data_IF_241853069473
#
_entry.id   IF_241853069473
#
_cell.length_a   1.000
_cell.length_b   1.000
_cell.length_c   1.000
_cell.angle_alpha   90.00
_cell.angle_beta   90.00
_cell.angle_gamma   90.00
#
_symmetry.space_group_name_H-M   'P 1'
#
loop_
_entity.id
_entity.type
_entity.pdbx_description
1 polymer ?
#
# COMPACT_ATOMS: atom_id res chain seq x y z
N UNK A 1 20.43 -24.45 1.46
CA UNK A 1 19.15 -24.79 1.00
C UNK A 1 18.10 -25.29 1.73
N UNK A 2 17.35 -24.21 1.87
CA UNK A 2 16.21 -24.65 2.98
C UNK A 2 14.94 -25.00 3.01
N UNK A 3 14.33 -26.29 2.50
CA UNK A 3 13.71 -26.86 2.45
C UNK A 3 12.16 -26.05 2.43
N UNK A 4 11.45 -25.77 1.45
CA UNK A 4 10.30 -25.24 1.58
C UNK A 4 9.45 -25.88 2.26
N UNK A 5 8.93 -25.74 3.60
CA UNK A 5 8.12 -26.55 4.57
C UNK A 5 6.68 -26.41 4.32
N UNK A 6 6.21 -26.99 3.49
CA UNK A 6 4.92 -26.97 2.43
C UNK A 6 5.05 -28.45 3.34
N UNK A 7 5.55 -29.25 3.82
CA UNK A 7 5.09 -30.89 4.17
C UNK A 7 3.93 -30.27 5.35
N UNK A 8 2.63 -29.65 5.42
CA UNK A 8 1.58 -29.80 5.96
C UNK A 8 1.69 -31.26 6.36
N UNK A 9 1.85 -31.72 7.48
CA UNK A 9 1.69 -33.35 8.24
C UNK A 9 -0.06 -33.33 7.68
N UNK A 10 0.17 -34.22 6.42
CA UNK A 10 -1.73 -34.78 6.57
C UNK A 10 -2.24 -35.14 8.35
N UNK A 11 -2.45 -35.06 9.17
CA UNK A 11 -3.14 -35.71 10.18
C UNK A 11 -4.21 -36.43 9.49
N UNK A 12 -3.85 -37.63 9.29
CA UNK A 12 -5.25 -38.51 9.34
C UNK A 12 -6.28 -38.71 10.46
N UNK A 13 -7.50 -38.65 9.84
CA UNK A 13 -8.65 -38.60 10.54
C UNK A 13 -8.04 -39.94 11.59
N UNK A 14 -8.06 -39.84 13.25
CA UNK A 14 -8.58 -40.70 14.24
C UNK A 14 -9.66 -41.00 13.93
N UNK A 15 -9.86 -42.53 13.40
CA UNK A 15 -11.44 -43.12 14.03
C UNK A 15 -11.40 -43.61 14.98
N UNK A 16 -12.39 -43.23 16.27
CA UNK A 16 -13.10 -43.11 17.43
C UNK A 16 -13.87 -44.24 17.01
N UNK A 17 -13.73 -45.49 17.59
CA UNK A 17 -14.49 -46.76 17.90
C UNK A 17 -15.42 -46.44 19.06
N UNK A 18 -16.55 -46.48 18.95
CA UNK A 18 -17.41 -46.63 19.77
C UNK A 18 -17.53 -46.77 21.38
N UNK A 19 -18.43 -46.27 22.17
CA UNK A 19 -18.71 -46.96 23.61
C UNK A 19 -20.02 -46.31 23.53
N UNK A 20 -20.87 -47.61 23.67
CA UNK A 20 -22.15 -47.34 24.07
C UNK A 20 -22.16 -47.63 25.47
N UNK A 21 -23.26 -46.46 25.95
CA UNK A 21 -24.54 -47.15 27.08
C UNK A 21 -25.15 -45.70 27.95
N UNK A 22 -26.19 -46.11 28.45
CA UNK A 22 -26.74 -45.36 29.27
C UNK A 22 -28.25 -44.52 28.84
N UNK A 23 -29.48 -45.23 29.14
CA UNK A 23 -30.60 -44.64 29.24
C UNK A 23 -30.93 -44.17 30.18
N UNK A 24 -32.19 -43.11 29.75
CA UNK A 24 -32.95 -42.69 30.50
C UNK A 24 -33.23 -41.09 29.91
N UNK A 25 -34.56 -41.43 29.28
CA UNK A 25 -35.88 -41.36 30.11
C UNK A 25 -36.61 -40.42 30.89
N UNK A 26 -37.19 -39.52 29.89
CA UNK A 26 -39.03 -38.96 30.12
C UNK A 26 -39.42 -38.10 29.32
N UNK A 27 -40.40 -38.46 29.01
CA UNK A 27 -42.51 -37.96 28.39
C UNK A 27 -41.88 -36.49 28.22
N UNK A 28 -41.93 -36.13 26.83
CA UNK A 28 -44.03 -36.09 26.35
C UNK A 28 -44.75 -34.63 26.97
N UNK A 29 -44.66 -33.67 26.79
CA UNK A 29 -45.74 -33.20 26.73
C UNK A 29 -45.85 -31.58 25.79
N UNK A 30 -46.47 -31.04 24.65
CA UNK A 30 -47.51 -31.68 23.96
C UNK A 30 -47.90 -30.42 22.65
N UNK A 31 -48.79 -30.65 21.60
CA UNK A 31 -48.70 -29.96 20.48
C UNK A 31 -49.69 -28.90 21.06
N UNK A 32 -49.14 -27.71 20.01
CA UNK A 32 -50.21 -26.88 19.62
C UNK A 32 -50.11 -26.58 18.30
N UNK A 33 -51.03 -26.73 17.35
CA UNK A 33 -50.66 -26.25 15.03
C UNK A 33 -51.15 -24.98 15.61
N UNK A 34 -51.31 -24.27 15.03
CA UNK A 34 -51.90 -22.83 14.17
C UNK A 34 -51.57 -22.44 13.06
N UNK A 35 -52.87 -22.76 12.06
CA UNK A 35 -53.28 -22.44 10.78
C UNK A 35 -51.93 -22.10 9.73
N UNK A 36 -51.94 -22.72 8.55
CA UNK A 36 -52.02 -21.93 7.53
C UNK A 36 -52.74 -20.17 6.90
N UNK A 37 -52.26 -19.33 6.50
CA UNK A 37 -53.12 -18.78 5.34
C UNK A 37 -51.79 -17.28 4.72
N UNK A 38 -51.69 -17.76 3.09
CA UNK A 38 -51.82 -16.33 2.58
C UNK A 38 -50.58 -16.32 1.51
N UNK A 39 -50.29 -17.33 0.11
CA UNK A 39 -49.65 -17.16 -0.74
C UNK A 39 -50.25 -15.82 -1.89
N UNK A 40 -49.59 -14.87 -1.90
CA UNK A 40 -49.06 -14.16 -3.16
C UNK A 40 -47.92 -13.79 -3.77
N UNK A 41 -47.63 -13.78 -4.71
CA UNK A 41 -46.02 -13.06 -4.89
C UNK A 41 -46.11 -11.71 -5.85
N UNK A 42 -45.99 -10.63 -4.98
CA UNK A 42 -46.29 -9.61 -6.21
C UNK A 42 -44.43 -8.87 -6.21
N UNK A 43 -44.42 -9.40 -7.68
CA UNK A 43 -43.22 -8.73 -9.11
C UNK A 43 -42.88 -7.43 -8.18
N UNK A 44 -41.42 -7.36 -8.14
CA UNK A 44 -40.95 -5.79 -7.95
C UNK A 44 -39.91 -5.75 -9.03
N UNK A 45 -40.29 -5.02 -9.75
CA UNK A 45 -39.05 -4.76 -11.08
C UNK A 45 -37.72 -4.46 -10.34
N UNK A 46 -36.54 -4.89 -11.13
CA UNK A 46 -35.39 -4.22 -10.71
C UNK A 46 -35.07 -2.95 -11.12
N UNK A 47 -35.09 -1.79 -10.09
CA UNK A 47 -34.58 -0.53 -9.89
C UNK A 47 -33.12 -0.82 -10.10
N UNK A 48 -32.81 -0.52 -11.44
CA UNK A 48 -31.37 -0.30 -12.09
C UNK A 48 -30.85 0.90 -11.48
N UNK A 49 -30.03 0.73 -10.50
CA UNK A 49 -29.06 1.78 -9.66
C UNK A 49 -27.81 1.49 -10.09
N UNK A 50 -27.24 2.82 -10.39
CA UNK A 50 -26.22 3.41 -10.89
C UNK A 50 -24.98 3.52 -10.16
N UNK A 51 -23.96 2.54 -9.15
CA UNK A 51 -22.77 3.05 -9.25
C UNK A 51 -21.61 2.23 -10.04
N UNK A 52 -21.19 3.77 -10.77
CA UNK A 52 -20.17 3.41 -11.16
C UNK A 52 -18.59 3.19 -9.99
N UNK A 53 -18.34 1.67 -10.40
CA UNK A 53 -17.40 1.51 -9.59
C UNK A 53 -16.17 2.28 -10.66
N UNK A 54 -15.02 3.47 -10.79
CA UNK A 54 -14.32 3.38 -11.40
C UNK A 54 -12.94 2.70 -10.89
N UNK A 55 -13.01 1.63 -11.61
CA UNK A 55 -11.58 0.91 -11.56
C UNK A 55 -10.46 1.24 -12.70
N UNK A 56 -10.06 2.05 -13.28
CA UNK A 56 -9.34 1.91 -14.48
C UNK A 56 -8.97 0.59 -14.81
N UNK A 57 -9.39 -0.34 -15.00
CA UNK A 57 -8.69 -1.53 -16.00
C UNK A 57 -8.83 -1.71 -17.12
N UNK A 58 -7.71 -1.45 -18.10
CA UNK A 58 -7.09 -0.86 -19.19
C UNK A 58 -6.83 -2.00 -19.63
N UNK A 59 -7.67 -2.86 -20.81
CA UNK A 59 -7.69 -4.21 -21.55
C UNK A 59 -7.89 -3.19 -23.58
N UNK A 60 -6.96 -3.82 -24.03
CA UNK A 60 -5.90 -3.20 -24.93
C UNK A 60 -6.53 -2.85 -26.00
N UNK A 61 -6.96 -1.88 -27.10
CA UNK A 61 -6.93 -1.85 -28.59
C UNK A 61 -5.88 -0.97 -29.01
N UNK A 62 -5.15 -0.87 -30.33
CA UNK A 62 -3.86 -0.99 -30.67
C UNK A 62 -3.54 0.52 -30.98
N UNK A 63 -2.27 0.81 -30.71
CA UNK A 63 -1.35 1.99 -30.92
C UNK A 63 -1.65 2.92 -29.79
N UNK A 64 -2.05 3.02 -29.11
CA UNK A 64 -1.56 4.09 -27.80
C UNK A 64 -0.89 4.17 -27.32
N UNK A 65 0.36 4.47 -27.37
CA UNK A 65 1.80 4.81 -26.95
C UNK A 65 1.85 5.45 -25.18
N UNK A 66 1.85 4.20 -24.52
CA UNK A 66 1.79 4.53 -22.77
C UNK A 66 3.27 5.41 -22.46
N UNK A 67 3.07 6.25 -21.50
CA UNK A 67 4.29 6.88 -20.93
C UNK A 67 4.37 6.30 -19.75
N UNK A 68 5.40 5.93 -18.98
CA UNK A 68 5.59 4.89 -17.56
C UNK A 68 6.62 5.70 -16.84
N UNK A 69 6.77 6.37 -15.90
CA UNK A 69 7.80 7.12 -15.31
C UNK A 69 8.14 7.13 -13.54
N UNK A 70 9.45 6.12 -13.34
CA UNK A 70 9.61 6.18 -11.93
C UNK A 70 10.74 7.53 -11.80
N UNK A 71 10.28 8.07 -10.22
CA UNK A 71 11.27 9.02 -9.97
C UNK A 71 11.93 8.42 -8.43
N UNK A 72 12.92 8.67 -8.34
CA UNK A 72 13.95 8.56 -7.62
C UNK A 72 14.66 9.96 -6.96
N UNK A 73 14.95 10.35 -5.88
CA UNK A 73 15.40 11.94 -5.08
C UNK A 73 16.94 10.84 -4.68
N UNK A 74 17.93 11.93 -4.94
CA UNK A 74 19.09 11.96 -4.46
C UNK A 74 19.27 13.21 -3.97
N UNK A 75 19.51 13.73 -2.27
CA UNK A 75 20.15 14.65 -1.63
C UNK A 75 21.28 15.05 -2.16
N UNK A 76 22.15 16.15 -1.93
CA UNK A 76 22.87 16.75 -2.52
C UNK A 76 23.46 17.91 -1.11
N UNK A 77 24.71 18.19 -0.58
CA UNK A 77 24.73 19.15 0.74
C UNK A 77 24.75 20.67 -0.07
N UNK A 78 23.97 21.02 -0.61
CA UNK A 78 24.12 22.27 -1.46
C UNK A 78 22.72 22.76 -0.63
N UNK A 79 22.51 24.31 -1.16
CA UNK A 79 21.06 25.01 -1.02
C UNK A 79 19.85 24.37 -0.88
N UNK A 80 18.50 24.61 -0.36
CA UNK A 80 17.35 23.04 -0.54
C UNK A 80 17.01 22.78 -1.77
N UNK A 81 17.79 22.41 -2.71
CA UNK A 81 17.44 22.31 -4.08
C UNK A 81 17.41 20.49 -3.66
N UNK A 82 16.14 19.86 -4.53
CA UNK A 82 16.03 18.63 -4.75
C UNK A 82 16.79 18.02 -5.99
N UNK A 83 17.59 16.94 -6.40
CA UNK A 83 17.54 16.89 -7.22
C UNK A 83 16.68 15.87 -7.61
N UNK A 84 15.92 15.33 -8.98
CA UNK A 84 15.46 14.29 -9.02
C UNK A 84 15.52 13.49 -10.87
N UNK A 85 15.51 12.58 -10.58
CA UNK A 85 16.17 11.27 -11.32
C UNK A 85 14.86 11.17 -11.84
N UNK A 86 14.12 11.36 -13.30
CA UNK A 86 13.47 10.75 -13.98
C UNK A 86 13.49 9.96 -14.72
N UNK A 87 12.64 8.12 -14.62
CA UNK A 87 13.15 7.16 -15.65
C UNK A 87 12.02 7.49 -16.59
N UNK A 88 11.58 7.64 -17.60
CA UNK A 88 10.61 7.34 -18.48
C UNK A 88 10.91 6.05 -19.49
N UNK A 89 9.66 5.36 -19.71
CA UNK A 89 9.52 4.22 -20.60
C UNK A 89 8.72 4.81 -21.72
N UNK A 90 8.48 4.96 -22.93
CA UNK A 90 7.56 5.07 -24.52
C UNK A 90 7.57 3.69 -24.84
N UNK A 91 6.43 3.23 -24.43
CA UNK A 91 6.02 2.00 -24.55
C UNK A 91 5.13 2.10 -25.72
N UNK A 92 5.54 1.94 -27.01
CA UNK A 92 5.03 1.39 -28.28
C UNK A 92 4.95 2.48 -29.69
N UNK A 93 5.59 2.15 -30.62
CA UNK A 93 5.58 3.31 -32.45
C UNK A 93 6.54 2.09 -32.64
N UNK A 94 6.67 1.74 -33.86
CA UNK A 94 7.66 1.70 -34.71
C UNK A 94 8.18 2.62 -35.02
N UNK A 95 9.19 3.31 -34.72
CA UNK A 95 9.86 4.63 -35.40
C UNK A 95 10.73 4.71 -36.68
N UNK A 96 10.24 3.84 -37.25
CA UNK A 96 10.78 3.59 -38.64
C UNK A 96 10.80 4.49 -39.66
N UNK A 97 11.56 5.62 -39.66
CA UNK A 97 12.00 6.55 -40.70
C UNK A 97 11.29 7.81 -40.02
N UNK A 98 10.82 7.99 -38.92
CA UNK A 98 10.19 9.10 -38.09
C UNK A 98 11.22 9.57 -36.84
N UNK A 99 11.36 11.19 -36.87
CA UNK A 99 12.05 11.57 -36.21
C UNK A 99 11.21 12.17 -34.67
N UNK A 100 11.01 10.98 -34.10
CA UNK A 100 10.20 11.25 -32.76
C UNK A 100 10.69 11.66 -31.62
N UNK A 101 10.10 12.86 -31.16
CA UNK A 101 10.92 13.67 -29.91
C UNK A 101 9.70 13.57 -28.82
N UNK A 102 10.18 13.91 -27.37
CA UNK A 102 9.58 13.60 -26.41
C UNK A 102 10.06 15.35 -26.42
N UNK A 103 8.81 15.95 -25.89
CA UNK A 103 8.81 17.63 -25.37
C UNK A 103 8.22 17.52 -23.78
N UNK A 104 8.89 17.79 -23.37
CA UNK A 104 8.87 18.00 -21.38
C UNK A 104 8.71 19.45 -21.50
N UNK A 105 7.04 19.82 -20.66
CA UNK A 105 7.45 21.05 -19.86
C UNK A 105 6.64 21.30 -18.21
N UNK A 106 7.71 21.75 -17.88
CA UNK A 106 8.03 21.57 -16.37
C UNK A 106 7.12 22.89 -15.75
N UNK A 107 5.57 23.01 -15.30
CA UNK A 107 4.98 23.91 -14.59
C UNK A 107 5.27 24.21 -12.99
N UNK A 108 5.02 24.93 -12.69
CA UNK A 108 5.38 25.15 -10.89
C UNK A 108 3.98 25.91 -10.38
N UNK A 109 3.93 26.09 -8.91
CA UNK A 109 3.19 26.70 -8.42
C UNK A 109 3.45 26.49 -6.78
N UNK A 110 3.25 27.90 -6.25
CA UNK A 110 3.33 27.91 -4.55
C UNK A 110 2.80 26.93 -3.95
N UNK A 111 3.86 26.27 -3.18
CA UNK A 111 3.03 24.87 -1.95
C UNK A 111 1.85 25.70 -1.20
N UNK A 112 0.99 25.20 -1.58
CA UNK A 112 -0.17 25.79 -1.06
C UNK A 112 -0.24 24.44 -0.01
N UNK A 113 0.16 24.69 1.40
CA UNK A 113 0.03 23.60 2.53
C UNK A 113 -1.49 23.59 2.77
N UNK A 114 -2.24 22.70 1.88
CA UNK A 114 -3.77 22.35 2.55
C UNK A 114 -3.97 20.67 2.68
N UNK A 115 -4.12 20.44 4.12
CA UNK A 115 -4.47 19.18 5.52
C UNK A 115 -5.34 18.46 4.58
N UNK A 116 -5.20 18.19 3.24
CA UNK A 116 -6.08 17.06 2.21
C UNK A 116 -5.30 16.94 1.02
N UNK A 117 -5.67 15.89 -0.04
CA UNK A 117 -5.28 15.41 -1.25
C UNK A 117 -5.17 16.94 -1.98
N UNK A 118 -3.97 16.89 -2.68
CA UNK A 118 -3.50 18.04 -3.68
C UNK A 118 -4.84 18.33 -4.48
N UNK A 119 -5.52 19.60 -3.78
CA UNK A 119 -6.87 19.54 -4.86
C UNK A 119 -6.29 20.74 -6.34
N UNK A 120 -5.48 21.13 -6.46
CA UNK A 120 -5.21 22.11 -7.16
C UNK A 120 -4.31 21.29 -8.52
N UNK A 121 -5.21 20.58 -9.50
CA UNK A 121 -4.72 19.93 -11.02
C UNK A 121 -4.69 20.87 -11.79
N UNK A 122 -5.34 21.93 -11.70
CA UNK A 122 -4.94 22.91 -12.67
C UNK A 122 -4.04 23.52 -13.29
N UNK A 123 -3.65 22.84 -14.68
CA UNK A 123 -2.43 22.89 -15.14
C UNK A 123 -2.27 24.37 -15.79
N UNK A 124 -3.57 24.86 -15.87
CA UNK A 124 -3.46 26.44 -16.50
C UNK A 124 -3.27 27.39 -15.76
N UNK A 125 -3.22 27.52 -14.40
CA UNK A 125 -2.97 28.13 -12.91
C UNK A 125 -1.77 27.89 -12.74
N UNK A 126 -0.84 27.36 -13.74
CA UNK A 126 0.95 26.41 -13.24
C UNK A 126 1.52 27.89 -13.84
N UNK A 127 2.77 27.99 -13.50
CA UNK A 127 3.85 29.07 -14.03
C UNK A 127 4.74 28.47 -14.79
N UNK A 128 4.95 28.55 -15.91
CA UNK A 128 6.14 27.59 -16.99
C UNK A 128 7.31 27.90 -15.61
N UNK A 129 8.11 26.87 -15.87
CA UNK A 129 9.36 26.47 -15.07
C UNK A 129 10.65 26.27 -16.10
N UNK A 130 10.17 25.31 -16.43
CA UNK A 130 11.14 24.73 -17.49
C UNK A 130 10.30 23.97 -19.13
N UNK A 131 11.22 23.90 -20.00
CA UNK A 131 11.06 23.26 -21.02
C UNK A 131 12.08 22.53 -22.16
N UNK A 132 12.01 21.69 -22.65
CA UNK A 132 12.80 21.03 -23.87
C UNK A 132 12.28 19.56 -24.38
N UNK A 133 13.16 19.74 -25.38
CA UNK A 133 12.80 18.56 -26.33
C UNK A 133 14.07 17.57 -26.57
N UNK A 134 13.65 16.30 -26.19
CA UNK A 134 14.75 15.20 -25.85
C UNK A 134 14.57 13.86 -26.90
N UNK A 135 15.36 13.25 -27.34
CA UNK A 135 15.61 11.95 -27.86
C UNK A 135 14.67 10.91 -27.12
N UNK A 136 14.35 10.17 -27.49
CA UNK A 136 13.33 9.27 -26.84
C UNK A 136 13.83 8.14 -25.43
N UNK A 137 15.56 7.91 -26.24
CA UNK A 137 16.51 7.26 -25.41
C UNK A 137 17.26 8.07 -24.48
N UNK A 138 16.93 9.61 -24.09
CA UNK A 138 18.06 10.37 -23.64
C UNK A 138 17.35 10.73 -22.21
N UNK A 139 18.22 10.12 -21.42
CA UNK A 139 17.53 10.25 -19.80
C UNK A 139 17.41 11.61 -19.44
N UNK A 140 16.35 12.12 -18.63
CA UNK A 140 15.91 12.77 -18.89
C UNK A 140 15.97 13.61 -16.82
N UNK A 141 16.95 14.56 -16.22
CA UNK A 141 17.49 15.18 -14.83
C UNK A 141 16.66 15.67 -14.71
N UNK A 142 16.00 16.25 -13.95
CA UNK A 142 15.07 17.37 -13.28
C UNK A 142 16.25 17.93 -11.93
N UNK A 143 16.80 18.65 -12.35
CA UNK A 143 17.96 19.08 -10.78
C UNK A 143 17.25 20.75 -10.66
N UNK A 144 17.99 20.87 -9.31
CA UNK A 144 17.73 22.55 -8.73
C UNK A 144 15.79 22.59 -8.71
N UNK A 145 15.40 21.91 -8.64
CA UNK A 145 14.07 21.98 -8.19
C UNK A 145 14.08 22.24 -6.43
N UNK A 146 13.36 23.97 -6.47
CA UNK A 146 13.06 24.80 -5.16
C UNK A 146 11.36 23.85 -4.53
N UNK A 147 11.48 24.25 -3.45
CA UNK A 147 9.61 24.03 -2.68
C UNK A 147 8.46 24.39 -3.73
N UNK A 148 7.75 23.30 -3.56
CA UNK A 148 6.58 23.70 -4.57
C UNK A 148 5.96 22.60 -5.40
N UNK A 149 4.73 22.99 -5.89
CA UNK A 149 3.85 21.49 -6.33
C UNK A 149 4.31 21.96 -7.75
N UNK A 150 4.31 20.96 -8.36
CA UNK A 150 5.15 20.80 -10.25
C UNK A 150 4.41 19.89 -11.00
N UNK A 151 3.75 20.36 -12.17
CA UNK A 151 3.21 19.27 -13.09
C UNK A 151 4.13 19.41 -14.49
N UNK A 152 4.47 18.09 -14.73
CA UNK A 152 5.41 17.52 -15.72
C UNK A 152 4.38 17.16 -17.24
N UNK A 153 4.44 18.17 -18.20
CA UNK A 153 3.75 17.62 -19.19
C UNK A 153 4.56 17.04 -20.01
N UNK A 154 4.21 15.88 -20.35
CA UNK A 154 4.99 15.04 -21.52
C UNK A 154 4.24 15.07 -23.25
N UNK A 155 4.83 15.56 -23.84
CA UNK A 155 4.47 15.84 -25.46
C UNK A 155 5.20 14.61 -26.59
N UNK A 156 4.79 13.67 -26.88
CA UNK A 156 5.37 13.15 -28.00
C UNK A 156 5.18 13.85 -29.25
N UNK A 157 6.10 14.11 -30.34
CA UNK A 157 6.05 15.19 -30.97
C UNK A 157 6.86 14.18 -32.45
N UNK A 158 6.25 14.64 -33.78
CA UNK A 158 6.57 13.75 -34.62
C UNK A 158 6.50 15.00 -35.55
N UNK A 159 7.32 15.44 -36.47
CA UNK A 159 7.47 17.01 -37.32
C UNK A 159 6.42 17.63 -37.09
N UNK A 160 6.48 18.09 -35.68
CA UNK A 160 5.65 19.45 -35.39
C UNK A 160 4.12 18.82 -34.85
N UNK A 161 3.91 17.62 -35.09
CA UNK A 161 2.34 17.70 -34.52
C UNK A 161 2.42 16.57 -33.42
N UNK A 162 1.58 16.54 -32.69
CA UNK A 162 1.15 16.07 -31.50
C UNK A 162 1.28 14.57 -30.96
N UNK A 163 1.34 14.05 -30.64
CA UNK A 163 1.26 11.90 -31.01
C UNK A 163 0.84 11.78 -29.95
N UNK A 164 0.78 12.17 -28.85
CA UNK A 164 0.52 12.28 -27.24
C UNK A 164 0.83 12.68 -26.24
N UNK A 165 -0.19 13.00 -25.39
CA UNK A 165 0.12 13.82 -23.93
C UNK A 165 0.07 13.07 -22.65
N UNK A 166 0.89 13.50 -21.64
CA UNK A 166 0.60 12.95 -20.53
C UNK A 166 1.41 13.99 -19.52
N UNK A 167 0.45 13.90 -18.19
CA UNK A 167 0.63 15.05 -17.33
C UNK A 167 0.65 14.34 -15.94
N UNK A 168 1.88 14.50 -15.38
CA UNK A 168 2.25 14.02 -13.48
C UNK A 168 2.30 15.12 -12.40
N UNK A 169 1.92 14.89 -11.65
CA UNK A 169 1.95 15.84 -10.84
C UNK A 169 3.02 15.30 -9.33
N UNK A 170 3.71 16.11 -9.23
CA UNK A 170 4.27 16.02 -7.77
C UNK A 170 4.35 16.94 -7.14
N UNK A 171 4.72 16.50 -5.82
CA UNK A 171 5.53 18.11 -4.90
C UNK A 171 6.82 17.93 -4.12
N UNK A 172 7.76 19.02 -4.63
CA UNK A 172 8.88 19.37 -3.87
C UNK A 172 8.29 20.10 -2.31
N UNK A 173 8.46 19.13 -1.14
CA UNK A 173 8.39 20.16 -0.12
C UNK A 173 10.15 19.86 0.38
N UNK A 174 10.29 21.01 1.71
CA UNK A 174 11.43 21.09 1.96
C UNK A 174 11.76 19.80 2.61
N UNK A 175 12.93 19.60 2.36
CA UNK A 175 13.79 18.58 3.37
C UNK A 175 13.54 18.96 5.17
N UNK A 176 12.72 17.98 5.34
CA UNK A 176 12.56 18.21 6.77
C UNK A 176 13.71 18.09 7.70
N UNK A 177 14.56 17.37 7.24
CA UNK A 177 16.05 16.77 7.39
C UNK A 177 17.31 18.36 8.11
N UNK A 178 16.60 19.22 7.50
CA UNK A 178 17.82 20.23 7.62
C UNK A 178 17.46 21.05 9.24
N UNK A 179 16.47 21.05 9.35
CA UNK A 179 16.31 21.30 11.36
C UNK A 179 16.64 20.55 11.54
N UNK A 180 16.76 19.17 11.87
CA UNK A 180 17.37 18.13 12.68
C UNK A 180 18.94 18.03 12.73
N UNK A 181 19.28 18.31 11.85
CA UNK A 181 20.77 18.54 11.39
C UNK A 181 22.35 19.42 12.19
N UNK A 182 20.98 20.31 13.14
CA UNK A 182 22.59 21.73 13.92
C UNK A 182 22.34 21.58 15.11
N UNK A 183 21.70 20.40 16.13
CA UNK A 183 21.59 20.28 17.32
C UNK A 183 20.39 19.19 17.58
N UNK A 184 21.51 17.91 18.28
CA UNK A 184 20.52 16.83 19.25
C UNK A 184 19.24 16.54 18.62
N UNK A 185 19.41 15.85 17.54
CA UNK A 185 18.05 15.39 17.21
C UNK A 185 16.87 15.14 18.36
N UNK A 186 15.97 15.96 18.65
CA UNK A 186 14.79 15.83 19.25
C UNK A 186 14.21 14.34 19.27
N UNK A 187 14.37 13.66 20.40
CA UNK A 187 14.45 12.14 20.16
C UNK A 187 12.88 11.44 19.77
N UNK A 188 13.27 10.91 18.86
CA UNK A 188 12.00 10.36 18.61
C UNK A 188 11.48 9.59 19.23
N UNK A 189 10.27 9.67 19.33
CA UNK A 189 9.46 8.82 20.01
C UNK A 189 9.50 7.02 19.81
N UNK A 190 10.60 6.33 20.75
CA UNK A 190 10.97 5.58 20.47
C UNK A 190 9.78 4.06 20.62
N UNK A 191 8.80 4.45 19.84
CA UNK A 191 7.44 2.89 20.32
C UNK A 191 7.47 2.10 21.31
N UNK A 192 7.00 1.44 22.16
CA UNK A 192 6.88 0.39 22.82
C UNK A 192 5.71 0.01 23.44
N UNK A 193 5.76 -1.08 24.06
CA UNK A 193 4.57 -1.54 24.16
C UNK A 193 3.69 -1.48 25.56
N UNK A 194 4.86 -0.77 26.24
CA UNK A 194 5.03 -0.18 27.84
C UNK A 194 4.40 1.51 27.78
N UNK A 195 3.79 1.75 28.35
CA UNK A 195 3.19 3.47 28.41
C UNK A 195 4.98 4.09 28.69
N UNK A 196 4.70 4.72 27.93
CA UNK A 196 6.01 5.90 27.94
C UNK A 196 5.28 7.16 27.39
N UNK A 197 6.25 8.24 28.80
CA UNK A 197 6.25 9.23 28.71
C UNK A 197 6.66 10.05 27.34
N UNK A 198 5.93 11.28 26.81
CA UNK A 198 5.87 11.90 25.30
C UNK A 198 6.11 13.50 26.43
N UNK A 199 7.49 13.89 25.43
CA UNK A 199 8.41 15.32 25.98
C UNK A 199 7.33 16.22 25.45
N UNK A 200 7.32 17.51 25.75
CA UNK A 200 6.79 18.92 25.21
C UNK A 200 7.12 18.81 24.00
N UNK A 201 6.69 19.07 22.91
CA UNK A 201 6.67 19.19 21.43
C UNK A 201 7.43 17.70 20.95
N UNK A 202 7.48 16.61 21.31
CA UNK A 202 7.95 15.58 20.85
C UNK A 202 6.69 15.56 19.87
N UNK A 203 6.89 14.79 18.81
CA UNK A 203 6.27 14.17 17.83
C UNK A 203 5.89 12.32 18.24
N UNK A 204 4.48 12.10 18.00
CA UNK A 204 4.27 10.48 18.41
C UNK A 204 3.89 9.54 16.98
N UNK A 205 4.56 8.80 16.63
CA UNK A 205 3.75 8.32 15.84
C UNK A 205 2.97 7.52 15.06
N UNK A 206 1.95 8.18 14.02
CA UNK A 206 0.70 7.02 14.08
C UNK A 206 0.35 5.82 14.80
N UNK A 207 -0.94 5.74 15.15
CA UNK A 207 -1.48 4.42 15.21
C UNK A 207 -0.66 4.25 17.10
N UNK A 208 0.02 4.63 17.70
CA UNK A 208 -0.38 4.87 18.94
C UNK A 208 -1.37 5.07 20.02
N UNK A 209 -1.62 3.89 21.16
CA UNK A 209 -2.43 4.90 22.43
C UNK A 209 -1.40 5.75 22.67
N UNK A 210 -2.78 7.00 22.81
CA UNK A 210 -2.10 8.57 23.56
C UNK A 210 -3.04 8.37 24.87
N UNK A 211 -2.64 8.31 25.98
CA UNK A 211 -2.89 8.93 27.42
C UNK A 211 -2.89 10.40 27.78
N UNK A 212 -4.12 11.15 28.04
CA UNK A 212 -3.57 12.53 28.56
C UNK A 212 -3.83 12.79 29.74
N UNK A 213 -2.94 13.11 30.71
CA UNK A 213 -3.88 13.36 32.13
C UNK A 213 -4.81 14.34 32.11
N UNK A 214 -6.28 14.55 32.76
CA UNK A 214 -7.39 15.21 33.02
C UNK A 214 -6.65 15.85 34.10
N UNK A 215 -5.41 16.29 34.99
CA UNK A 215 -5.11 16.90 36.47
C UNK A 215 -4.18 17.77 36.30
N UNK A 216 -4.29 18.42 34.81
CA UNK A 216 -3.81 19.98 34.56
C UNK A 216 -2.63 19.96 34.47
N UNK A 217 -1.41 18.65 34.71
CA UNK A 217 -0.24 18.11 34.83
C UNK A 217 0.53 18.24 33.41
N UNK A 218 -0.35 18.18 32.41
CA UNK A 218 -0.26 18.60 30.79
C UNK A 218 0.57 16.68 30.32
N UNK A 219 0.81 16.03 31.44
CA UNK A 219 1.61 14.64 30.96
C UNK A 219 0.49 14.08 29.72
N UNK A 220 1.66 13.59 28.97
CA UNK A 220 1.30 12.86 27.80
C UNK A 220 1.71 11.56 28.51
N UNK A 221 1.54 10.09 27.81
CA UNK A 221 2.12 8.93 27.75
C UNK A 221 1.56 8.28 26.39
N UNK A 222 2.82 7.75 25.63
CA UNK A 222 1.95 6.71 24.47
C UNK A 222 2.93 5.06 24.51
N UNK A 223 1.66 4.47 23.73
CA UNK A 223 2.18 2.98 23.95
C UNK A 223 1.51 2.40 22.69
N UNK A 224 2.26 1.25 21.82
CA UNK A 224 1.52 0.27 21.01
C UNK A 224 0.43 -0.24 21.53
N UNK A 225 -0.14 -0.01 20.90
CA UNK A 225 -1.72 -0.77 21.39
C UNK A 225 -1.53 -2.45 21.69
N UNK A 226 -2.50 -2.95 22.35
CA UNK A 226 -2.13 -4.46 22.90
C UNK A 226 -2.47 -5.52 21.41
N UNK A 227 -3.24 -4.74 20.76
CA UNK A 227 -3.19 -5.21 19.66
C UNK A 227 -4.03 -4.32 18.38
N UNK A 228 -3.07 -4.19 17.09
CA UNK A 228 -3.40 -3.29 16.50
C UNK A 228 -3.27 -4.52 14.49
N UNK A 229 -3.24 -3.67 13.66
CA UNK A 229 -3.58 -4.04 12.30
C UNK A 229 -2.90 -4.12 11.41
N UNK A 230 -2.07 -5.03 11.24
CA UNK A 230 -1.06 -4.76 10.20
C UNK A 230 -1.43 -5.02 8.59
N UNK A 231 -1.09 -4.04 8.14
CA UNK A 231 -1.55 -4.16 6.58
C UNK A 231 -0.38 -4.50 5.35
N UNK A 232 -0.31 -5.53 4.87
CA UNK A 232 0.52 -5.54 3.89
C UNK A 232 0.45 -6.03 2.33
N UNK A 233 1.44 -5.58 1.38
CA UNK A 233 0.75 -5.53 -0.13
C UNK A 233 1.77 -7.07 -0.32
N UNK A 234 0.44 -7.86 -1.01
CA UNK A 234 1.11 -9.24 -1.51
C UNK A 234 1.62 -9.26 -2.69
N UNK A 235 1.42 -8.14 -3.49
CA UNK A 235 1.83 -8.69 -4.78
C UNK A 235 0.65 -8.09 -5.40
N UNK A 236 0.75 -7.37 -7.38
CA UNK A 236 -0.48 -7.37 -8.47
C UNK A 236 -1.13 -8.42 -8.66
N UNK A 237 -2.50 -8.50 -8.46
CA UNK A 237 -3.51 -9.52 -8.61
C UNK A 237 -3.70 -9.78 -7.34
N UNK A 238 -2.63 -10.38 -6.07
CA UNK A 238 -3.27 -10.42 -4.41
C UNK A 238 -3.80 -9.63 -4.05
N UNK A 239 -3.27 -8.21 -4.06
CA UNK A 239 -3.55 -7.31 -3.12
C UNK A 239 -3.77 -7.17 -2.28
N UNK A 240 -4.11 -6.54 -0.86
CA UNK A 240 -3.27 -6.43 0.35
C UNK A 240 -3.95 -7.21 1.50
N UNK A 241 -2.96 -8.04 2.33
CA UNK A 241 -3.43 -8.52 3.59
C UNK A 241 -3.64 -7.33 4.75
N UNK A 242 -4.80 -8.05 5.80
CA UNK A 242 -5.03 -7.32 6.63
C UNK A 242 -5.27 -8.19 7.92
N UNK A 243 -4.17 -8.23 9.16
CA UNK A 243 -4.83 -9.10 9.55
C UNK A 243 -4.24 -8.59 11.05
N UNK A 244 -5.10 -8.43 12.65
CA UNK A 244 -5.04 -8.19 13.45
C UNK A 244 -3.56 -8.73 13.91
N UNK A 245 -2.76 -8.21 14.68
CA UNK A 245 -1.48 -9.15 15.50
C UNK A 245 -1.53 -8.46 16.99
N UNK A 246 -0.84 -9.00 17.79
CA UNK A 246 -0.52 -8.66 19.43
C UNK A 246 0.92 -8.72 19.33
N UNK A 247 1.78 -8.27 20.77
CA UNK A 247 2.84 -8.63 21.36
C UNK A 247 3.60 -10.05 20.26
N UNK A 248 3.11 -11.28 20.81
CA UNK A 248 3.75 -12.23 20.76
C UNK A 248 3.03 -13.04 19.68
N UNK A 249 2.49 -12.75 18.71
CA UNK A 249 2.06 -13.14 17.89
C UNK A 249 3.56 -13.54 16.72
N UNK A 250 3.23 -14.40 16.11
CA UNK A 250 4.99 -14.86 15.34
C UNK A 250 4.77 -14.42 14.11
N UNK A 251 5.76 -13.68 13.35
CA UNK A 251 5.86 -14.11 11.83
C UNK A 251 5.24 -14.92 11.28
N UNK A 252 5.44 -16.04 11.18
CA UNK A 252 5.02 -17.15 10.75
C UNK A 252 3.49 -17.35 10.70
N UNK A 253 2.68 -16.99 11.89
CA UNK A 253 1.49 -16.87 11.44
C UNK A 253 0.96 -16.10 10.94
N UNK A 254 1.54 -14.81 10.62
CA UNK A 254 1.44 -13.79 9.45
C UNK A 254 1.53 -13.86 8.53
N UNK A 255 2.79 -14.89 8.14
CA UNK A 255 2.78 -15.31 6.63
C UNK A 255 2.06 -16.33 6.42
N UNK A 256 1.36 -17.49 7.43
CA UNK A 256 0.72 -18.15 7.17
C UNK A 256 -0.96 -17.46 6.60
N UNK A 257 -0.79 -16.17 7.08
CA UNK A 257 -2.69 -15.67 6.79
C UNK A 257 -1.83 -14.71 5.45
N UNK A 258 -0.85 -14.55 5.27
CA UNK A 258 -0.62 -14.60 3.73
C UNK A 258 -0.35 -15.45 2.78
N UNK A 259 -0.01 -16.52 2.74
CA UNK A 259 -0.83 -17.93 1.96
C UNK A 259 -2.46 -17.98 1.88
N UNK A 260 -2.86 -18.04 3.41
CA UNK A 260 -4.26 -18.14 2.61
C UNK A 260 -5.03 -17.18 1.96
N UNK A 261 -4.23 -16.23 2.29
CA UNK A 261 -5.06 -14.84 1.29
C UNK A 261 -4.74 -14.73 -0.02
N UNK A 262 -3.66 -15.14 -0.11
CA UNK A 262 -2.90 -15.85 -1.81
C UNK A 262 -3.67 -16.58 -2.37
N UNK A 263 -3.53 -17.38 -2.02
CA UNK A 263 -4.66 -19.06 -2.34
C UNK A 263 -5.96 -18.38 -2.52
N UNK A 264 -6.57 -17.75 -1.76
CA UNK A 264 -7.99 -17.47 -1.72
C UNK A 264 -8.69 -15.88 -3.02
N UNK A 265 -7.05 -15.44 -3.61
CA UNK A 265 -7.01 -14.52 -4.39
C UNK A 265 -6.98 -15.08 -5.78
N UNK A 266 -5.55 -16.25 -5.30
CA UNK A 266 -5.23 -17.10 -7.33
C UNK A 266 -6.70 -17.96 -7.42
N UNK A 267 -7.92 -18.23 -6.30
CA UNK A 267 -9.07 -19.17 -6.73
C UNK A 267 -9.95 -18.21 -7.52
N UNK A 268 -10.10 -16.88 -7.00
CA UNK A 268 -10.39 -15.84 -7.06
C UNK A 268 -10.47 -15.01 -9.14
N UNK A 269 -9.48 -15.33 -9.28
CA UNK A 269 -8.64 -14.77 -10.66
C UNK A 269 -8.48 -16.24 -11.27
N UNK A 270 -8.68 -17.21 -11.13
CA UNK A 270 -8.29 -18.70 -11.98
C UNK A 270 -6.98 -18.34 -12.30
N UNK A 271 -5.93 -18.04 -11.67
CA UNK A 271 -4.56 -18.07 -11.32
C UNK A 271 -4.06 -19.34 -11.61
N UNK A 272 -3.30 -19.84 -12.29
CA UNK A 272 -2.89 -21.32 -12.58
C UNK A 272 -1.73 -21.22 -11.57
N UNK A 273 -1.63 -22.13 -10.39
CA UNK A 273 -0.02 -22.35 -9.71
C UNK A 273 0.05 -21.49 -8.49
N UNK A 274 -0.99 -20.62 -8.55
CA UNK A 274 -0.76 -19.46 -6.71
C UNK A 274 -1.16 -20.44 -5.76
N UNK A 275 -1.74 -21.70 -5.86
CA UNK A 275 -2.04 -22.40 -4.70
C UNK A 275 -0.63 -23.08 -3.59
N UNK A 276 0.65 -23.19 -4.37
CA UNK A 276 1.65 -23.38 -3.24
C UNK A 276 2.83 -22.28 -3.09
N UNK A 277 2.39 -21.16 -3.13
CA UNK A 277 3.75 -19.87 -3.12
C UNK A 277 3.76 -19.78 -1.98
N UNK A 278 4.85 -19.64 -1.26
CA UNK A 278 6.07 -19.59 0.08
C UNK A 278 6.04 -18.16 -0.38
N UNK A 279 5.73 -18.01 1.15
CA UNK A 279 5.97 -16.09 1.54
C UNK A 279 7.12 -15.93 2.23
N UNK A 280 7.48 -14.92 2.21
CA UNK A 280 9.02 -14.21 3.08
C UNK A 280 8.66 -13.03 3.37
N UNK A 281 8.65 -12.36 4.30
CA UNK A 281 8.74 -11.13 5.01
C UNK A 281 9.89 -10.68 5.03
N UNK A 282 9.70 -9.57 4.55
CA UNK A 282 11.20 -8.10 4.76
C UNK A 282 10.60 -7.20 4.97
N UNK A 283 11.63 -6.30 5.83
CA UNK A 283 12.08 -4.70 6.45
C UNK A 283 12.77 -4.54 5.68
N UNK A 284 12.83 -3.37 4.69
CA UNK A 284 13.46 -3.13 3.91
C UNK A 284 14.95 -3.79 2.65
N UNK A 285 15.99 -4.05 3.40
CA UNK A 285 16.96 -5.55 2.67
C UNK A 285 17.15 -7.07 3.62
N UNK A 286 16.16 -6.42 4.91
CA UNK A 286 16.39 -7.49 6.00
C UNK A 286 15.35 -8.89 5.78
N UNK A 287 15.54 -10.34 5.62
CA UNK A 287 14.96 -10.62 5.86
C UNK A 287 14.36 -11.53 7.11
N UNK A 288 12.95 -11.71 7.56
CA UNK A 288 12.88 -11.59 9.07
C UNK A 288 12.35 -12.80 9.27
N UNK A 289 12.54 -13.23 10.21
CA UNK A 289 12.97 -14.33 11.09
C UNK A 289 11.29 -14.79 11.39
N UNK A 290 11.22 -16.46 10.65
CA UNK A 290 9.38 -16.94 11.03
C UNK A 290 9.38 -16.89 12.48
N UNK A 291 10.13 -17.31 13.28
CA UNK A 291 10.14 -17.79 14.42
C UNK A 291 9.69 -16.47 15.76
N UNK A 292 10.94 -15.74 14.68
CA UNK A 292 10.21 -13.99 15.38
C UNK A 292 8.83 -13.35 16.00
N UNK A 293 8.65 -13.06 17.46
CA UNK A 293 7.47 -12.26 17.73
C UNK A 293 7.31 -10.98 16.71
N UNK A 294 6.37 -10.51 16.62
CA UNK A 294 5.89 -8.68 16.34
C UNK A 294 6.67 -8.03 16.79
N UNK A 295 6.75 -8.08 18.01
CA UNK A 295 7.56 -7.10 18.87
C UNK A 295 9.27 -7.39 18.86
N UNK A 296 9.83 -8.74 18.73
CA UNK A 296 11.54 -8.87 18.38
C UNK A 296 11.90 -8.73 17.14
N UNK A 297 10.73 -8.74 16.24
CA UNK A 297 10.72 -8.27 14.76
C UNK A 297 10.57 -6.72 14.34
N UNK A 298 10.26 -6.15 15.78
CA UNK A 298 9.53 -4.59 15.36
C UNK A 298 8.93 -4.26 14.45
N UNK A 299 7.87 -4.96 14.39
CA UNK A 299 7.06 -4.94 13.05
C UNK A 299 6.61 -3.43 13.10
N UNK A 300 6.29 -3.24 14.41
CA UNK A 300 5.28 -1.51 14.22
C UNK A 300 5.79 -0.70 14.07
N UNK A 301 7.41 -0.62 14.17
CA UNK A 301 8.18 1.03 13.91
C UNK A 301 8.81 0.78 12.54
N UNK A 302 8.67 -1.12 11.89
CA UNK A 302 8.99 -0.98 10.59
C UNK A 302 8.07 -0.88 9.54
N UNK A 303 6.50 -0.67 10.06
CA UNK A 303 5.71 -0.95 9.56
C UNK A 303 5.91 -0.02 7.78
N UNK A 304 6.03 0.77 7.39
CA UNK A 304 6.27 1.56 6.40
C UNK A 304 7.08 1.10 5.49
N UNK A 305 8.71 0.18 5.53
CA UNK A 305 9.49 -0.91 5.06
C UNK A 305 9.42 -2.50 4.69
N UNK A 306 8.31 -2.93 5.44
CA UNK A 306 7.49 -4.37 5.22
C UNK A 306 7.04 -4.59 3.78
N UNK A 307 7.95 -5.65 3.45
CA UNK A 307 6.96 -6.37 1.71
C UNK A 307 6.98 -7.92 2.43
N UNK A 308 5.94 -8.29 1.36
CA UNK A 308 6.21 -9.88 1.18
C UNK A 308 6.89 -9.54 -0.15
N UNK A 309 7.53 -11.29 -0.45
CA UNK A 309 8.15 -11.44 -1.58
C UNK A 309 7.70 -13.17 -1.50
N UNK A 310 7.14 -13.53 -2.86
CA UNK A 310 6.85 -14.74 -2.85
C UNK A 310 8.42 -15.62 -3.24
N UNK A 311 9.08 -16.97 -2.78
CA UNK A 311 9.59 -17.24 -2.64
C UNK A 311 9.95 -18.50 -4.12
N UNK A 312 11.07 -18.33 -4.93
CA UNK A 312 10.54 -19.19 -5.82
C UNK A 312 10.55 -20.74 -5.28
N UNK A 313 9.84 -21.24 -6.06
CA UNK A 313 9.77 -23.04 -5.65
C UNK A 313 10.48 -23.85 -6.25
#
# INVERSE_FOLDING_TARGET
>A
ATACCCDAGTTSPVSERGGSHGAHGRRIVGASAVQRRGTTPRRKAPHNDRMLRNCCTWVPWPHTGSISGSISSRNSSAPPTSSLQMRYAVQGGSTQGRSVRLCLRLLRSPLRYYGGPLLSRDVDSMRPYAAGCFLLTQPVTLANLSVGSYALVAQLRDSGETLSNATSFFAVSPSLEDETTRGDTADDFAASYEWQSVREGQSVPSGLEVQLSLDGSHRRSARIPPTWRLQLFLGEGLGFLRTDVLRDTRVREVLAAAEAQAAAAALRHHLDGAHKACFSLFAGSDWLDAESTVESAQLFSRRGQLHVRRRPT
#
